data_IF_625141448475
#
_entry.id   IF_625141448475
#
_cell.length_a   1.000
_cell.length_b   1.000
_cell.length_c   1.000
_cell.angle_alpha   90.00
_cell.angle_beta   90.00
_cell.angle_gamma   90.00
#
_symmetry.space_group_name_H-M   'P 1'
#
loop_
_entity.id
_entity.type
_entity.pdbx_description
1 polymer ?
#
# COMPACT_ATOMS: atom_id res chain seq x y z
N UNK A 1 10.25 -23.11 59.51
CA UNK A 1 10.92 -23.04 58.21
C UNK A 1 10.71 -24.33 57.38
N UNK A 2 9.52 -23.36 56.25
CA UNK A 2 8.67 -24.19 55.27
C UNK A 2 8.99 -23.62 54.45
N UNK A 3 9.50 -24.00 53.45
CA UNK A 3 9.39 -23.27 51.74
C UNK A 3 8.46 -23.94 50.74
N UNK A 4 7.27 -22.39 50.57
CA UNK A 4 6.11 -22.36 50.03
C UNK A 4 6.75 -22.45 48.53
N UNK A 5 7.35 -23.21 47.80
CA UNK A 5 7.01 -23.40 46.04
C UNK A 5 5.94 -22.09 45.27
N UNK A 6 6.26 -20.97 45.31
CA UNK A 6 5.82 -20.54 44.24
C UNK A 6 6.09 -20.76 43.25
N UNK A 7 5.53 -21.01 42.06
CA UNK A 7 5.25 -21.56 40.26
C UNK A 7 4.91 -20.37 39.97
N UNK A 8 5.11 -19.88 38.70
CA UNK A 8 4.84 -18.87 37.75
C UNK A 8 3.08 -19.12 37.54
N UNK A 9 2.78 -17.75 36.61
CA UNK A 9 2.71 -17.38 35.47
C UNK A 9 3.52 -16.12 35.30
N UNK A 10 4.45 -15.76 34.71
CA UNK A 10 4.31 -15.58 33.11
C UNK A 10 3.50 -14.46 32.79
N UNK A 11 4.05 -13.47 32.07
CA UNK A 11 3.53 -12.70 30.72
C UNK A 11 2.06 -11.98 31.19
N UNK A 12 2.12 -10.85 31.27
CA UNK A 12 1.39 -9.37 30.52
C UNK A 12 2.06 -8.52 30.36
N UNK A 13 3.31 -8.28 29.49
CA UNK A 13 3.73 -7.57 28.98
C UNK A 13 2.96 -5.86 28.64
N UNK A 14 2.65 -5.32 29.77
CA UNK A 14 1.91 -3.84 29.50
C UNK A 14 2.88 -2.73 28.80
N UNK A 15 3.33 -3.07 27.48
CA UNK A 15 3.99 -2.20 26.93
C UNK A 15 2.63 -2.01 25.69
N UNK A 16 2.53 -0.50 26.32
CA UNK A 16 1.58 0.62 25.67
C UNK A 16 2.42 1.38 24.51
N UNK A 17 2.50 0.86 23.77
CA UNK A 17 2.67 0.95 22.00
C UNK A 17 1.55 1.91 21.30
N UNK A 18 1.33 3.11 21.72
CA UNK A 18 0.86 4.29 20.70
C UNK A 18 1.43 3.95 19.24
N UNK A 19 0.70 3.49 18.40
CA UNK A 19 0.87 3.61 16.74
C UNK A 19 -1.03 3.89 16.59
N UNK A 20 -1.13 4.48 15.82
CA UNK A 20 -2.29 4.78 14.84
C UNK A 20 -3.52 4.49 14.85
N UNK A 21 -4.22 4.82 15.28
CA UNK A 21 -5.92 4.72 14.86
C UNK A 21 -6.61 3.32 15.65
N UNK A 22 -5.87 2.54 16.56
CA UNK A 22 -7.22 1.54 16.98
C UNK A 22 -7.79 1.85 18.03
N UNK A 23 -9.10 1.62 17.92
CA UNK A 23 -9.71 1.51 19.51
C UNK A 23 -9.39 0.68 20.58
N UNK A 24 -9.20 1.10 21.55
CA UNK A 24 -8.77 -0.09 22.51
C UNK A 24 -10.04 -0.50 23.37
N UNK A 25 -9.70 -1.71 22.96
CA UNK A 25 -10.62 -3.13 23.58
C UNK A 25 -10.29 -2.98 25.24
N UNK A 26 -11.21 -2.08 25.54
CA UNK A 26 -11.09 -2.31 27.42
C UNK A 26 -12.02 -3.39 27.83
N UNK A 27 -10.56 -4.29 28.27
CA UNK A 27 -10.99 -5.74 28.80
C UNK A 27 -11.64 -5.39 30.38
N UNK A 28 -13.26 -5.14 29.66
CA UNK A 28 -14.13 -4.67 31.36
C UNK A 28 -13.77 -5.94 32.00
N UNK A 29 -13.23 -6.06 33.18
CA UNK A 29 -13.45 -6.48 34.37
C UNK A 29 -14.64 -6.99 34.21
N UNK A 30 -15.44 -8.22 34.23
CA UNK A 30 -17.25 -8.69 33.69
C UNK A 30 -17.23 -8.41 35.59
N UNK A 31 -17.72 -7.14 35.83
CA UNK A 31 -18.76 -7.05 37.64
C UNK A 31 -20.13 -7.90 37.19
N UNK A 32 -19.49 -8.96 37.52
CA UNK A 32 -20.79 -9.91 37.87
C UNK A 32 -22.03 -9.22 38.62
N UNK A 33 -23.02 -8.79 38.63
CA UNK A 33 -24.18 -8.45 38.87
C UNK A 33 -24.80 -9.61 39.79
N UNK A 34 -24.46 -9.43 40.76
CA UNK A 34 -25.30 -10.76 41.82
C UNK A 34 -26.47 -10.09 42.62
N UNK A 35 -28.06 -10.82 41.95
CA UNK A 35 -29.33 -10.49 42.48
C UNK A 35 -29.93 -11.52 43.18
N UNK A 36 -30.02 -11.40 44.23
CA UNK A 36 -31.07 -12.71 44.84
C UNK A 36 -32.68 -12.44 44.94
N UNK A 37 -33.28 -13.43 44.60
CA UNK A 37 -34.24 -13.94 43.75
C UNK A 37 -34.89 -14.69 44.84
N UNK A 38 -36.42 -13.88 45.62
CA UNK A 38 -36.66 -14.95 46.58
C UNK A 38 -37.83 -15.80 46.03
N UNK A 39 -37.60 -17.06 46.75
CA UNK A 39 -38.48 -18.28 46.00
C UNK A 39 -39.79 -18.04 46.22
N UNK A 40 -40.69 -17.28 47.15
CA UNK A 40 -41.70 -17.59 47.76
C UNK A 40 -42.37 -16.24 46.83
N UNK A 41 -42.14 -15.40 46.78
CA UNK A 41 -42.62 -14.11 45.79
C UNK A 41 -42.11 -13.49 44.77
N UNK A 42 -40.69 -13.68 44.49
CA UNK A 42 -40.10 -13.47 43.28
C UNK A 42 -39.30 -12.46 43.40
N UNK A 43 -39.21 -11.61 44.81
CA UNK A 43 -38.61 -9.97 44.97
C UNK A 43 -37.25 -10.37 44.92
N UNK A 44 -36.71 -9.62 44.07
CA UNK A 44 -35.50 -9.15 44.10
C UNK A 44 -34.47 -8.39 44.72
N UNK A 45 -33.80 -8.87 44.93
CA UNK A 45 -32.43 -7.89 45.68
C UNK A 45 -30.85 -7.75 44.97
N UNK A 46 -30.22 -6.91 45.06
CA UNK A 46 -28.77 -6.55 44.87
C UNK A 46 -27.94 -6.51 46.08
N UNK A 47 -27.08 -7.82 45.84
CA UNK A 47 -26.28 -8.39 47.08
C UNK A 47 -24.87 -7.86 46.45
N UNK A 48 -24.19 -6.37 46.72
CA UNK A 48 -23.02 -6.52 46.70
C UNK A 48 -21.84 -6.87 46.94
N UNK A 49 -22.10 -8.08 48.22
CA UNK A 49 -21.20 -9.10 48.59
C UNK A 49 -21.05 -10.37 47.91
N UNK A 50 -22.04 -10.74 46.90
CA UNK A 50 -22.24 -11.35 46.32
C UNK A 50 -22.97 -12.81 46.98
N UNK A 51 -23.53 -12.64 48.24
CA UNK A 51 -24.13 -13.78 49.12
C UNK A 51 -25.84 -13.34 48.85
N UNK A 52 -26.17 -14.97 48.03
CA UNK A 52 -27.82 -15.13 48.62
C UNK A 52 -27.77 -15.99 49.78
N UNK A 53 -29.14 -16.08 50.35
CA UNK A 53 -29.73 -17.14 51.37
C UNK A 53 -30.27 -18.07 50.40
N UNK A 54 -29.51 -19.25 50.44
CA UNK A 54 -29.55 -20.31 49.25
C UNK A 54 -31.35 -20.98 49.73
N UNK A 55 -31.24 -21.15 50.81
CA UNK A 55 -32.67 -21.59 51.49
C UNK A 55 -34.10 -21.35 50.94
N UNK A 56 -33.57 -19.78 50.99
CA UNK A 56 -34.95 -18.65 50.38
C UNK A 56 -35.03 -17.97 48.81
N UNK A 57 -34.05 -18.58 48.67
CA UNK A 57 -33.43 -17.41 47.36
C UNK A 57 -32.49 -18.27 46.36
N UNK A 58 -32.70 -17.57 45.15
CA UNK A 58 -32.22 -18.09 44.07
C UNK A 58 -30.76 -17.12 43.57
N UNK A 59 -30.22 -17.62 43.61
CA UNK A 59 -28.34 -16.63 42.92
C UNK A 59 -28.57 -16.66 41.34
N UNK A 60 -28.84 -15.15 41.02
CA UNK A 60 -28.42 -14.81 39.67
C UNK A 60 -27.49 -14.34 39.43
N UNK A 61 -26.73 -14.04 38.44
CA UNK A 61 -25.38 -13.57 37.99
C UNK A 61 -25.98 -12.94 36.65
N UNK A 62 -25.76 -11.85 36.64
CA UNK A 62 -25.98 -10.77 35.28
C UNK A 62 -24.94 -9.84 35.29
N UNK A 63 -24.81 -9.84 34.16
CA UNK A 63 -23.53 -9.01 33.86
C UNK A 63 -22.10 -9.92 32.44
N UNK A 64 -22.90 -10.72 31.98
CA UNK A 64 -22.37 -11.54 30.24
C UNK A 64 -22.14 -9.86 29.49
N UNK A 65 -20.92 -9.65 29.41
CA UNK A 65 -20.30 -8.99 28.45
C UNK A 65 -20.80 -9.82 27.05
N UNK A 66 -21.64 -8.91 26.19
CA UNK A 66 -21.85 -9.54 24.94
C UNK A 66 -21.07 -9.96 24.27
N UNK A 67 -20.98 -10.46 23.15
CA UNK A 67 -19.97 -10.71 22.33
C UNK A 67 -19.43 -9.33 21.62
N UNK A 68 -18.49 -9.43 21.12
CA UNK A 68 -17.31 -8.45 20.19
C UNK A 68 -18.30 -8.38 19.04
N UNK A 69 -19.01 -6.99 18.94
CA UNK A 69 -19.57 -6.55 17.53
C UNK A 69 -18.39 -7.24 16.44
N UNK A 70 -19.41 -7.47 15.26
CA UNK A 70 -18.77 -7.98 14.23
C UNK A 70 -17.67 -6.44 13.55
N UNK A 71 -16.50 -6.75 12.89
CA UNK A 71 -15.60 -5.90 12.61
C UNK A 71 -16.29 -5.65 11.44
N UNK A 72 -15.99 -3.96 11.44
CA UNK A 72 -16.13 -2.95 10.52
C UNK A 72 -15.83 -3.27 8.97
N UNK A 73 -16.61 -2.58 8.07
CA UNK A 73 -16.55 -2.95 6.62
C UNK A 73 -15.46 -2.42 6.17
N UNK A 74 -14.58 -2.93 5.13
CA UNK A 74 -13.76 -2.45 4.33
C UNK A 74 -13.59 -1.50 3.88
N UNK A 75 -12.49 -0.41 3.97
CA UNK A 75 -12.86 0.91 3.59
C UNK A 75 -12.89 1.01 1.48
N UNK A 76 -13.01 1.91 1.37
CA UNK A 76 -13.49 2.13 0.17
C UNK A 76 -11.98 1.79 -0.97
N UNK A 77 -12.10 1.09 -2.20
CA UNK A 77 -10.94 1.16 -2.73
C UNK A 77 -10.19 3.25 -3.25
N UNK A 78 -9.39 3.18 -3.18
CA UNK A 78 -8.24 4.02 -3.15
C UNK A 78 -8.31 4.55 -4.53
N UNK A 79 -8.00 6.14 -4.36
CA UNK A 79 -8.64 6.62 -6.16
C UNK A 79 -8.04 6.18 -7.08
N UNK A 80 -7.94 6.28 -8.48
CA UNK A 80 -6.89 5.96 -9.20
C UNK A 80 -6.03 6.88 -9.64
N UNK A 81 -4.50 6.39 -9.76
CA UNK A 81 -3.59 7.19 -9.69
C UNK A 81 -3.52 8.07 -11.05
N UNK A 82 -2.94 9.60 -11.50
CA UNK A 82 -2.88 10.44 -12.05
C UNK A 82 -2.13 9.88 -13.73
N UNK A 83 -2.96 10.28 -14.50
CA UNK A 83 -2.30 9.67 -15.95
C UNK A 83 -0.76 10.12 -16.04
N UNK A 84 -0.29 9.20 -17.28
CA UNK A 84 1.59 9.90 -17.04
C UNK A 84 1.57 10.58 -18.11
N UNK A 85 2.95 11.43 -17.86
CA UNK A 85 3.04 12.75 -18.96
C UNK A 85 3.04 11.99 -20.17
N UNK A 86 3.02 13.34 -21.13
CA UNK A 86 2.74 12.63 -22.60
C UNK A 86 4.17 12.76 -22.99
N UNK A 87 4.51 11.65 -23.81
CA UNK A 87 6.04 11.50 -24.26
C UNK A 87 6.52 12.89 -25.06
N UNK A 88 8.03 12.98 -24.89
CA UNK A 88 8.43 14.00 -25.70
C UNK A 88 8.26 14.21 -27.69
N UNK A 89 8.10 15.46 -28.31
CA UNK A 89 8.14 15.51 -30.00
C UNK A 89 9.35 15.26 -30.18
N UNK A 90 9.27 14.17 -31.21
CA UNK A 90 10.46 13.56 -31.81
C UNK A 90 10.92 14.61 -32.59
N UNK A 91 12.28 15.34 -32.56
CA UNK A 91 12.87 16.28 -33.61
C UNK A 91 13.76 15.91 -34.58
N UNK A 92 12.81 16.19 -35.81
CA UNK A 92 13.89 15.70 -37.31
C UNK A 92 14.76 16.97 -37.40
N UNK A 93 16.04 17.05 -37.20
CA UNK A 93 16.84 18.09 -37.26
C UNK A 93 18.18 17.68 -38.06
N UNK A 94 18.15 16.95 -38.94
CA UNK A 94 18.94 16.19 -39.88
C UNK A 94 18.49 16.66 -41.27
N UNK A 95 18.69 18.16 -41.49
CA UNK A 95 18.78 18.69 -42.94
C UNK A 95 19.52 18.54 -43.58
N UNK A 96 19.23 17.37 -44.62
CA UNK A 96 20.22 16.44 -45.27
C UNK A 96 20.55 17.53 -46.79
N UNK A 97 21.57 17.86 -47.30
CA UNK A 97 22.02 18.79 -48.49
C UNK A 97 21.75 17.91 -49.19
N UNK A 98 21.08 18.78 -50.52
CA UNK A 98 20.72 17.71 -51.74
C UNK A 98 21.54 18.63 -52.61
N UNK A 99 22.15 17.73 -53.36
CA UNK A 99 23.27 18.78 -54.31
C UNK A 99 22.75 17.74 -55.43
N UNK A 100 22.28 19.04 -56.52
CA UNK A 100 21.80 18.17 -58.26
C UNK A 100 23.28 18.84 -59.16
N UNK A 101 23.29 17.33 -59.61
CA UNK A 101 24.35 17.75 -60.81
C UNK A 101 24.11 16.85 -62.42
N UNK A 102 23.86 17.96 -63.04
CA UNK A 102 23.43 17.81 -64.29
C UNK A 102 24.88 17.60 -65.65
N UNK A 103 25.90 17.69 -64.97
CA UNK A 103 27.32 16.70 -65.87
C UNK A 103 27.84 15.96 -65.32
N UNK A 104 29.11 15.52 -65.87
CA UNK A 104 29.79 14.47 -65.34
C UNK A 104 31.11 14.96 -64.21
N UNK A 105 30.38 14.30 -63.01
CA UNK A 105 30.85 14.96 -61.88
C UNK A 105 31.49 13.47 -61.08
N UNK A 106 33.19 14.60 -60.19
CA UNK A 106 33.95 13.93 -59.77
C UNK A 106 33.43 14.22 -58.32
N UNK A 107 33.24 12.77 -57.52
CA UNK A 107 33.17 13.04 -55.79
C UNK A 107 34.05 14.01 -55.14
N UNK A 108 34.04 14.82 -54.50
CA UNK A 108 34.89 15.95 -53.56
C UNK A 108 34.80 15.68 -52.32
N UNK A 109 35.56 16.40 -51.46
CA UNK A 109 35.55 16.41 -49.70
C UNK A 109 34.14 16.77 -49.51
N UNK A 110 33.74 18.37 -50.30
CA UNK A 110 33.00 18.82 -49.91
C UNK A 110 31.31 18.25 -49.94
N UNK A 111 31.44 16.96 -50.40
CA UNK A 111 30.19 16.33 -50.83
C UNK A 111 29.82 15.70 -49.33
N UNK A 112 30.63 14.92 -48.51
CA UNK A 112 30.76 14.66 -47.16
C UNK A 112 29.09 15.09 -46.73
N UNK A 113 28.18 13.81 -46.26
CA UNK A 113 26.91 14.16 -45.83
C UNK A 113 26.27 14.95 -46.24
N UNK A 114 26.40 14.91 -47.98
CA UNK A 114 25.36 15.55 -48.45
C UNK A 114 24.69 14.24 -49.57
N UNK A 115 23.57 14.35 -49.96
CA UNK A 115 23.20 13.74 -50.85
C UNK A 115 23.32 14.14 -52.18
N UNK A 116 24.21 13.61 -53.32
CA UNK A 116 24.54 13.91 -54.88
C UNK A 116 23.53 12.92 -55.87
N UNK A 117 22.83 13.76 -56.56
CA UNK A 117 21.59 13.44 -57.61
C UNK A 117 21.96 13.65 -58.68
N UNK A 118 21.91 12.40 -59.52
CA UNK A 118 22.34 12.83 -61.30
C UNK A 118 20.84 12.88 -61.94
N UNK A 119 20.54 13.57 -63.21
CA UNK A 119 19.66 13.89 -63.72
C UNK A 119 19.54 13.46 -65.25
N UNK A 120 20.80 13.77 -65.47
CA UNK A 120 21.09 13.94 -67.13
C UNK A 120 22.06 12.55 -67.57
N UNK A 121 22.55 11.26 -67.13
CA UNK A 121 23.62 10.30 -66.77
C UNK A 121 24.50 10.09 -67.11
N UNK A 122 25.15 11.37 -66.53
CA UNK A 122 26.51 11.83 -66.04
C UNK A 122 27.05 10.62 -65.27
N UNK A 123 28.54 10.24 -66.06
CA UNK A 123 29.76 9.54 -65.47
C UNK A 123 29.78 10.06 -64.00
N UNK A 124 29.84 9.35 -63.08
CA UNK A 124 29.99 9.43 -61.70
C UNK A 124 31.07 9.37 -61.72
N UNK A 125 32.45 9.74 -61.32
CA UNK A 125 33.55 9.19 -61.22
C UNK A 125 34.37 9.14 -59.39
N UNK A 126 34.63 8.29 -59.13
CA UNK A 126 34.74 7.71 -57.72
C UNK A 126 36.21 7.89 -57.75
N UNK A 127 36.97 8.41 -57.24
CA UNK A 127 38.38 8.55 -56.83
C UNK A 127 38.87 7.01 -56.70
N UNK A 128 39.68 7.05 -57.09
CA UNK A 128 40.98 5.52 -56.30
C UNK A 128 41.72 5.67 -55.55
N UNK A 129 42.11 6.90 -54.83
CA UNK A 129 42.66 8.11 -54.10
C UNK A 129 42.03 8.51 -53.21
N UNK A 130 41.74 8.41 -51.77
CA UNK A 130 41.18 9.11 -51.01
C UNK A 130 42.18 10.58 -50.73
N UNK A 131 42.99 10.98 -51.30
CA UNK A 131 43.72 11.89 -51.23
C UNK A 131 43.46 13.03 -51.85
N UNK A 132 42.54 12.86 -53.09
CA UNK A 132 41.66 13.97 -53.92
C UNK A 132 40.95 14.05 -52.46
N UNK A 133 41.09 14.87 -51.15
CA UNK A 133 39.79 15.60 -50.53
C UNK A 133 38.58 15.07 -50.38
N UNK A 134 38.29 14.22 -49.22
CA UNK A 134 37.05 13.27 -48.66
C UNK A 134 35.87 14.36 -48.14
#
# INVERSE_FOLDING_TARGET
MFIKKFALPALVSAVVALVAGGVYAVNATPANITVCAAKSNGAMRYSASGGCKSAKETKLLLGQQGPAGPAGPVGPAGATGPAGATGAAGSMTTQSSFEIKTSSYTLALTDAGKFIYSRSSPTLVIPNNSAVAF
#
